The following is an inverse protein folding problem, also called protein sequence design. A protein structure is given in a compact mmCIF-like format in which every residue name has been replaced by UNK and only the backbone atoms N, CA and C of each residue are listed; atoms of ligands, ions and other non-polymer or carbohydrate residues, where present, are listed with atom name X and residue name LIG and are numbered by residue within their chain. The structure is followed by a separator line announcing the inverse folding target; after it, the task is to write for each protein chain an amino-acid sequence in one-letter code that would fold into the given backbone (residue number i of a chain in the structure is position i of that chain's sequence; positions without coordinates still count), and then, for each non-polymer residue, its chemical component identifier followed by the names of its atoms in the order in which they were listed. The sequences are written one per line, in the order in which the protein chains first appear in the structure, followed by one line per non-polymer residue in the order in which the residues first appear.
data_IF_331051472506
#
_entry.id   IF_331051472506
#
_cell.length_a   1.000
_cell.length_b   1.000
_cell.length_c   1.000
_cell.angle_alpha   90.00
_cell.angle_beta   90.00
_cell.angle_gamma   90.00
#
_symmetry.space_group_name_H-M   'P 1'
#
loop_
_entity.id
_entity.type
_entity.pdbx_description
1 polymer ?
#
# COMPACT_ATOMS: atom_id res chain seq x y z
N UNK A 1 -2.38 -13.33 -30.59
CA UNK A 1 -1.76 -12.64 -29.87
C UNK A 1 -1.48 -12.27 -29.30
N UNK A 2 -1.58 -11.49 -29.08
CA UNK A 2 -1.28 -10.40 -28.00
C UNK A 2 -2.21 -10.42 -26.88
N UNK A 3 -3.13 -10.87 -26.78
CA UNK A 3 -3.36 -10.77 -25.55
C UNK A 3 -2.70 -11.12 -24.27
N UNK A 4 -2.55 -12.55 -24.36
CA UNK A 4 -1.72 -12.68 -23.50
C UNK A 4 -1.02 -11.70 -22.80
N UNK A 5 -0.28 -11.09 -23.48
CA UNK A 5 0.89 -10.48 -23.36
C UNK A 5 0.30 -9.02 -22.42
N UNK A 6 -0.93 -8.78 -23.05
CA UNK A 6 -1.35 -7.34 -22.18
C UNK A 6 -1.79 -8.03 -20.83
N UNK A 7 -2.36 -9.00 -20.80
CA UNK A 7 -3.03 -9.58 -19.29
C UNK A 7 -1.85 -9.68 -18.38
N UNK A 8 -0.78 -10.17 -18.87
CA UNK A 8 0.59 -9.91 -17.64
C UNK A 8 0.86 -8.69 -17.41
N UNK A 9 0.86 -7.82 -18.52
CA UNK A 9 1.49 -6.20 -18.35
C UNK A 9 0.64 -5.63 -17.35
N UNK A 10 -1.16 -6.20 -17.22
CA UNK A 10 -1.76 -5.33 -16.04
C UNK A 10 -2.02 -6.18 -14.61
N UNK A 11 -1.07 -6.86 -14.91
CA UNK A 11 -0.94 -7.45 -13.21
C UNK A 11 -0.39 -6.37 -11.72
N UNK A 12 -1.88 -5.94 -11.22
CA UNK A 12 -1.33 -5.01 -10.10
C UNK A 12 -0.36 -4.93 -9.03
N UNK A 13 0.05 -3.76 -9.21
CA UNK A 13 1.62 -3.45 -8.65
C UNK A 13 1.49 -2.89 -7.01
N UNK A 14 1.78 -3.94 -5.96
CA UNK A 14 1.76 -3.26 -4.40
C UNK A 14 2.78 -2.83 -3.84
N UNK A 15 2.92 -1.42 -3.70
CA UNK A 15 4.01 -1.18 -2.35
C UNK A 15 3.92 -1.52 -0.96
N UNK A 16 5.15 -1.90 -0.30
CA UNK A 16 4.73 -1.70 1.24
C UNK A 16 5.14 -1.06 1.62
N UNK A 17 5.34 -0.16 2.32
CA UNK A 17 6.46 0.91 2.73
C UNK A 17 6.41 0.54 4.69
N UNK A 18 6.79 0.01 4.77
CA UNK A 18 7.43 -0.95 6.35
C UNK A 18 8.74 -0.78 6.70
N UNK A 19 8.84 -1.24 8.03
CA UNK A 19 10.48 -1.39 8.18
C UNK A 19 10.99 -2.66 8.73
N UNK A 20 9.43 -2.72 9.22
CA UNK A 20 10.03 -4.31 10.05
C UNK A 20 9.41 -5.21 8.99
N UNK A 21 10.51 -6.14 9.13
CA UNK A 21 10.47 -7.26 8.02
C UNK A 21 9.22 -8.10 8.51
N UNK A 22 9.05 -8.45 9.88
CA UNK A 22 8.13 -9.00 9.73
C UNK A 22 6.77 -8.78 9.49
N UNK A 23 6.65 -7.68 9.86
CA UNK A 23 5.30 -7.58 9.27
C UNK A 23 4.96 -7.55 7.53
N UNK A 24 6.12 -7.05 7.01
CA UNK A 24 6.45 -7.52 5.35
C UNK A 24 5.92 -8.86 5.03
N UNK A 25 6.82 -9.80 6.02
CA UNK A 25 6.42 -11.11 5.59
C UNK A 25 5.00 -11.72 6.09
N UNK A 26 4.30 -10.97 6.78
CA UNK A 26 3.19 -11.26 6.90
C UNK A 26 1.92 -10.81 5.89
N UNK A 27 2.26 -9.64 5.43
CA UNK A 27 1.55 -8.88 4.63
C UNK A 27 1.73 -10.37 3.21
N UNK A 28 2.91 -10.42 3.14
CA UNK A 28 3.16 -11.39 1.65
C UNK A 28 2.60 -12.60 1.81
N UNK A 29 2.35 -13.36 3.22
CA UNK A 29 1.75 -14.26 3.12
C UNK A 29 0.21 -14.13 3.14
N UNK A 30 0.05 -13.06 3.66
CA UNK A 30 -1.37 -12.87 3.92
C UNK A 30 -2.32 -13.04 2.02
N UNK A 31 -1.67 -12.25 1.47
CA UNK A 31 -1.74 -12.11 0.31
C UNK A 31 -1.35 -12.65 -0.67
N UNK A 32 -0.29 -13.77 -0.54
CA UNK A 32 -0.09 -14.92 -1.39
C UNK A 32 -0.63 -15.70 -2.46
N UNK A 33 -1.70 -15.89 -2.32
CA UNK A 33 -2.56 -16.15 -3.43
C UNK A 33 -3.47 -14.90 -3.96
N UNK A 34 -3.19 -13.97 -3.88
CA UNK A 34 -3.78 -12.79 -5.00
C UNK A 34 -2.41 -12.35 -6.19
N UNK A 35 -3.06 -12.17 -7.30
CA UNK A 35 -2.66 -11.41 -8.21
C UNK A 35 -1.99 -10.29 -8.75
N UNK A 36 -0.76 -10.57 -7.44
CA UNK A 36 -0.37 -8.91 -6.99
C UNK A 36 1.25 -9.13 -7.22
N UNK A 37 1.54 -7.83 -7.57
CA UNK A 37 3.32 -7.82 -7.57
C UNK A 37 3.91 -6.95 -6.58
N UNK A 38 3.73 -7.73 -5.27
CA UNK A 38 4.32 -6.95 -4.16
C UNK A 38 5.94 -6.39 -4.34
N UNK A 39 6.43 -5.63 -3.98
CA UNK A 39 7.40 -5.35 -3.24
C UNK A 39 7.51 -4.18 -2.12
N UNK A 40 8.38 -3.98 -1.49
CA UNK A 40 8.52 -3.71 -0.56
C UNK A 40 9.70 -2.33 0.05
N UNK A 41 9.64 -1.73 0.33
CA UNK A 41 10.82 -0.72 1.18
C UNK A 41 10.52 -0.11 2.26
N UNK A 42 11.61 -0.25 3.24
CA UNK A 42 11.96 0.45 4.48
C UNK A 42 11.93 1.47 4.98
N UNK A 43 12.08 2.44 4.11
CA UNK A 43 11.61 4.15 4.45
C UNK A 43 11.12 5.31 3.37
N UNK A 44 10.89 6.37 3.64
CA UNK A 44 10.79 7.07 3.02
C UNK A 44 11.21 7.34 1.31
N UNK A 45 12.82 7.44 2.08
CA UNK A 45 13.54 7.93 1.13
C UNK A 45 13.53 6.76 -0.12
N UNK A 46 13.87 5.75 0.24
CA UNK A 46 13.60 4.36 -0.56
C UNK A 46 12.04 4.52 -0.88
N UNK A 47 11.19 4.47 -0.71
CA UNK A 47 10.07 4.89 -1.70
C UNK A 47 9.79 6.07 -2.43
N UNK A 48 10.88 6.98 -2.53
CA UNK A 48 10.85 8.05 -3.20
C UNK A 48 11.49 7.37 -4.51
N UNK A 49 12.57 6.81 -4.15
CA UNK A 49 13.52 6.42 -5.20
C UNK A 49 12.74 5.28 -6.13
N UNK A 50 11.67 4.65 -5.13
CA UNK A 50 10.91 3.73 -6.06
C UNK A 50 10.05 4.09 -7.28
N UNK A 51 9.22 5.36 -6.09
CA UNK A 51 8.32 6.01 -7.68
C UNK A 51 8.90 6.76 -8.62
N UNK A 52 10.46 6.83 -8.42
CA UNK A 52 10.78 7.60 -9.40
C UNK A 52 10.80 6.45 -10.72
N UNK A 53 10.96 5.75 -10.37
CA UNK A 53 10.95 4.09 -11.00
C UNK A 53 9.55 3.69 -12.01
N UNK A 54 8.88 4.16 -11.08
CA UNK A 54 7.36 3.71 -11.59
C UNK A 54 6.54 3.75 -10.44
N UNK A 55 5.20 3.79 -10.83
CA UNK A 55 4.21 4.45 -9.47
C UNK A 55 3.14 3.28 -9.35
N UNK A 56 3.15 2.91 -8.00
CA UNK A 56 2.70 1.63 -8.12
C UNK A 56 0.86 1.53 -7.77
N UNK A 57 0.32 0.96 -7.98
CA UNK A 57 -1.22 1.72 -8.06
C UNK A 57 -1.58 1.21 -6.61
N UNK A 58 -0.79 1.13 -5.84
CA UNK A 58 -1.48 1.07 -4.15
C UNK A 58 -0.29 0.80 -3.48
N UNK A 59 -0.51 1.42 -2.29
CA UNK A 59 0.67 1.66 -1.21
C UNK A 59 0.14 1.35 0.18
N UNK A 60 0.92 0.04 0.60
CA UNK A 60 0.47 -0.07 2.26
C UNK A 60 1.53 0.87 2.65
N UNK A 61 1.27 1.38 3.94
CA UNK A 61 2.16 2.56 4.33
C UNK A 61 2.36 2.48 5.88
N UNK A 62 2.92 1.86 6.86
CA UNK A 62 3.45 2.13 8.14
C UNK A 62 3.24 3.48 8.37
N UNK A 63 3.13 4.21 9.48
CA UNK A 63 3.19 5.66 10.21
C UNK A 63 4.44 6.00 10.35
N UNK A 64 5.37 4.99 11.49
CA UNK A 64 6.31 5.17 11.77
C UNK A 64 7.15 4.60 11.15
N UNK A 65 8.21 5.54 10.65
CA UNK A 65 9.21 4.92 9.78
C UNK A 65 10.47 5.43 10.12
N UNK A 66 11.96 4.58 9.77
CA UNK A 66 13.41 5.66 10.65
C UNK A 66 13.01 7.10 9.74
N UNK A 67 13.10 7.15 9.01
CA UNK A 67 13.13 8.57 8.64
C UNK A 67 12.01 9.97 8.00
N UNK A 68 11.34 9.11 9.10
CA UNK A 68 9.74 10.09 9.31
C UNK A 68 8.37 9.37 9.66
N UNK A 69 7.51 10.15 9.33
CA UNK A 69 5.62 9.74 9.49
C UNK A 69 5.30 9.53 8.32
N UNK A 70 4.73 8.22 8.01
CA UNK A 70 3.82 8.19 6.85
C UNK A 70 3.14 8.94 6.97
N UNK A 71 2.12 9.85 7.96
CA UNK A 71 1.62 10.59 7.29
C UNK A 71 1.66 11.98 6.67
N UNK A 72 3.02 12.61 6.85
CA UNK A 72 3.26 13.52 5.96
C UNK A 72 3.59 13.37 4.56
N UNK A 73 3.86 12.06 4.48
CA UNK A 73 4.02 11.13 2.96
C UNK A 73 2.87 11.24 1.81
N UNK A 74 1.43 11.21 2.95
CA UNK A 74 0.53 10.85 2.03
C UNK A 74 0.66 12.18 0.78
N UNK A 75 0.63 13.16 1.65
CA UNK A 75 0.50 14.05 0.17
C UNK A 75 1.33 14.58 -0.72
N UNK A 76 2.46 14.17 -0.23
CA UNK A 76 3.23 14.00 -1.53
C UNK A 76 3.03 12.84 -2.76
N UNK A 77 2.76 11.86 -2.25
CA UNK A 77 2.06 10.66 -3.22
C UNK A 77 0.91 11.16 -3.47
N UNK A 78 0.28 11.54 -3.27
CA UNK A 78 -1.20 12.29 -3.98
C UNK A 78 -1.07 13.50 -4.43
N UNK A 79 -0.51 14.39 -4.24
CA UNK A 79 -0.31 15.28 -5.14
C UNK A 79 0.55 14.83 -6.49
N UNK A 80 1.30 14.25 -6.41
CA UNK A 80 2.81 14.33 -7.54
C UNK A 80 2.16 12.33 -8.17
N UNK A 81 1.52 11.50 -7.51
CA UNK A 81 1.17 9.99 -8.37
C UNK A 81 -0.28 10.18 -8.11
N UNK A 82 -1.23 11.01 -8.41
CA UNK A 82 -2.56 10.66 -8.06
C UNK A 82 -3.36 9.63 -7.84
N UNK A 83 -2.99 8.70 -8.95
CA UNK A 83 -3.54 7.29 -9.32
C UNK A 83 -2.88 6.46 -8.41
N UNK A 84 -1.96 6.97 -7.46
CA UNK A 84 -1.91 5.62 -6.47
C UNK A 84 -2.35 5.61 -5.41
N UNK A 85 -3.38 4.68 -4.72
CA UNK A 85 -4.15 4.71 -3.85
C UNK A 85 -3.32 4.34 -2.53
N UNK A 86 -3.36 4.82 -1.52
CA UNK A 86 -2.85 4.65 -0.18
C UNK A 86 -3.89 4.33 0.90
N UNK A 87 -3.19 2.82 0.91
CA UNK A 87 -3.97 2.84 2.55
C UNK A 87 -3.23 3.01 3.77
N UNK A 88 -3.16 3.93 4.71
CA UNK A 88 -2.10 3.47 5.91
C UNK A 88 -2.36 3.02 7.10
N UNK A 89 -1.21 2.04 7.26
CA UNK A 89 -1.48 0.84 8.33
C UNK A 89 -0.88 1.42 9.92
N UNK A 90 -1.67 1.70 11.13
CA UNK A 90 -1.16 1.96 12.07
C UNK A 90 -1.62 1.47 13.42
N UNK A 91 -1.58 1.39 14.59
CA UNK A 91 -1.83 1.00 15.79
C UNK A 91 -3.01 1.72 16.08
N UNK A 92 -3.83 1.48 17.31
CA UNK A 92 -4.68 2.07 17.58
C UNK A 92 -4.23 3.67 17.96
N UNK A 93 -4.65 4.28 17.39
CA UNK A 93 -4.87 5.94 17.65
C UNK A 93 -5.65 6.59 16.34
N UNK A 94 -6.74 6.96 17.19
CA UNK A 94 -7.89 7.35 16.38
C UNK A 94 -7.34 8.99 15.85
N UNK A 95 -6.56 9.66 16.46
CA UNK A 95 -5.89 11.23 16.10
C UNK A 95 -5.20 10.48 14.69
N UNK A 96 -4.77 9.83 14.14
CA UNK A 96 -3.78 9.33 13.64
C UNK A 96 -4.40 8.47 12.06
N UNK A 97 -5.58 8.25 12.44
CA UNK A 97 -6.79 8.03 11.14
C UNK A 97 -7.07 9.19 10.87
N UNK A 98 -7.49 10.08 11.29
CA UNK A 98 -8.45 11.87 11.32
C UNK A 98 -7.05 12.15 10.22
N UNK A 99 -6.05 12.26 11.05
CA UNK A 99 -4.76 13.01 10.31
C UNK A 99 -4.87 12.25 9.02
N UNK A 100 -4.36 10.96 8.82
CA UNK A 100 -4.42 10.56 7.77
C UNK A 100 -5.26 11.09 6.86
N UNK A 101 -6.44 10.42 6.44
CA UNK A 101 -7.53 10.84 5.89
C UNK A 101 -7.85 12.08 5.32
N UNK A 102 -7.57 13.18 6.07
CA UNK A 102 -7.56 14.66 5.52
C UNK A 102 -6.25 14.52 4.98
N UNK A 103 -4.96 14.41 4.84
CA UNK A 103 -4.16 14.59 4.18
C UNK A 103 -4.01 13.59 2.65
N UNK A 104 -5.18 13.06 2.78
CA UNK A 104 -5.61 11.80 1.54
C UNK A 104 -5.12 10.76 1.42
N UNK A 105 -5.02 9.84 2.51
CA UNK A 105 -5.25 8.81 2.38
C UNK A 105 -6.71 7.94 1.74
N UNK A 106 -6.55 6.86 1.35
CA UNK A 106 -7.86 6.30 0.61
C UNK A 106 -8.54 5.86 1.90
N UNK A 107 -7.81 4.72 2.57
CA UNK A 107 -8.38 4.30 4.33
C UNK A 107 -7.44 4.16 4.75
N UNK A 108 -7.37 3.61 5.93
CA UNK A 108 -6.79 3.70 7.19
C UNK A 108 -7.41 1.96 7.96
N UNK A 109 -6.00 1.54 7.71
CA UNK A 109 -6.26 0.21 8.30
C UNK A 109 -5.42 -0.24 9.64
N UNK A 110 -6.23 -0.61 10.57
CA UNK A 110 -5.79 -0.96 11.88
C UNK A 110 -4.84 -2.12 12.35
N UNK A 111 -3.93 -2.12 13.09
CA UNK A 111 -2.89 -2.89 13.16
C UNK A 111 -3.85 -3.51 14.57
N UNK A 112 -3.49 -5.14 15.10
CA UNK A 112 -3.28 -5.87 13.82
C UNK A 112 -4.45 -5.88 13.08
N UNK A 113 -4.47 -6.33 11.83
CA UNK A 113 -5.37 -6.89 10.84
C UNK A 113 -5.56 -8.60 10.45
N UNK A 114 -6.43 -8.88 10.28
CA UNK A 114 -6.76 -10.32 9.93
C UNK A 114 -6.29 -10.19 8.03
N UNK A 115 -6.70 -11.19 7.77
CA UNK A 115 -6.27 -11.38 6.20
C UNK A 115 -7.62 -10.90 5.55
N UNK A 116 -8.45 -10.61 6.07
CA UNK A 116 -9.67 -10.53 5.67
C UNK A 116 -9.93 -8.89 5.61
N UNK A 117 -9.41 -8.48 6.69
CA UNK A 117 -9.33 -6.61 6.42
C UNK A 117 -8.25 -6.51 5.89
N UNK A 118 -7.14 -7.06 5.40
CA UNK A 118 -6.91 -6.08 4.40
C UNK A 118 -7.07 -6.73 3.35
N UNK A 119 -7.66 -7.82 2.98
CA UNK A 119 -7.95 -7.97 1.39
C UNK A 119 -9.23 -7.39 0.84
N UNK A 120 -10.28 -6.73 2.05
CA UNK A 120 -10.89 -5.86 1.92
C UNK A 120 -10.83 -4.41 1.90
N UNK A 121 -9.76 -4.28 2.76
CA UNK A 121 -9.21 -2.83 2.41
C UNK A 121 -8.25 -2.75 1.27
N UNK A 122 -8.02 -3.76 0.62
CA UNK A 122 -7.39 -3.56 -1.08
C UNK A 122 -8.67 -3.21 -2.04
N UNK A 123 -9.59 -3.70 -1.44
CA UNK A 123 -10.42 -4.35 -2.45
C UNK A 123 -11.33 -2.57 -2.55
N UNK A 124 -11.63 -2.27 -1.55
CA UNK A 124 -12.17 -1.27 -1.42
C UNK A 124 -12.25 0.02 -1.83
N UNK A 125 -10.38 0.25 -2.21
CA UNK A 125 -9.77 0.93 -2.50
C UNK A 125 -8.91 0.81 -4.15
N UNK A 126 -9.31 -0.29 -4.41
CA UNK A 126 -8.78 -0.57 -5.82
C UNK A 126 -9.67 -1.04 -6.42
N UNK A 127 -10.70 -1.53 -6.45
CA UNK A 127 -11.61 -2.61 -6.75
C UNK A 127 -11.05 -3.68 -7.47
N UNK A 128 -9.59 -4.06 -7.34
CA UNK A 128 -9.43 -5.27 -7.27
C UNK A 128 -9.99 -6.45 -6.19
N UNK A 129 -10.51 -7.69 -6.81
CA UNK A 129 -10.06 -8.42 -6.05
C UNK A 129 -10.46 -9.78 -6.88
N UNK A 130 -9.87 -11.35 -6.37
CA UNK A 130 -9.94 -12.49 -7.29
C UNK A 130 -11.59 -12.60 -7.57
N UNK A 131 -10.89 -13.53 -8.62
CA UNK A 131 -12.48 -13.72 -9.17
C UNK A 131 -12.16 -15.29 -8.33
N UNK A 132 -13.50 -15.46 -8.12
CA UNK A 132 -13.94 -17.20 -7.75
C UNK A 132 -13.69 -18.39 -8.28
#
# INVERSE_FOLDING_TARGET
MLDTTTSTALKQRLLIIEDEGEMCLLINLLLDDEDLEIEHVKSLSAAVEYFQQQAPSLVLMDNRLPDGYGIDFISFIKHKYPGTKVVMMSGMDAAAKDVALENGADLFLEKPFSRSQLCRAIHLVTGWHREA
#
